data_IF_032076561724
#
_entry.id   IF_032076561724
#
_cell.length_a   1.000
_cell.length_b   1.000
_cell.length_c   1.000
_cell.angle_alpha   90.00
_cell.angle_beta   90.00
_cell.angle_gamma   90.00
#
_symmetry.space_group_name_H-M   'P 1'
#
loop_
_entity.id
_entity.type
_entity.pdbx_description
1 polymer ?
#
# COMPACT_ATOMS: atom_id res chain seq x y z
N UNK A 1 -31.53 -9.30 -35.42
CA UNK A 1 -30.30 -9.12 -34.39
C UNK A 1 -30.86 -9.56 -32.96
N UNK A 2 -29.87 -10.55 -32.72
CA UNK A 2 -30.55 -10.46 -31.05
C UNK A 2 -29.27 -9.51 -30.21
N UNK A 3 -30.23 -9.00 -29.49
CA UNK A 3 -29.31 -8.09 -28.54
C UNK A 3 -28.49 -8.54 -27.39
N UNK A 4 -27.41 -8.53 -27.57
CA UNK A 4 -26.81 -8.86 -26.87
C UNK A 4 -27.11 -9.07 -25.37
N UNK A 5 -27.72 -9.91 -24.83
CA UNK A 5 -27.53 -9.33 -23.17
C UNK A 5 -26.36 -9.63 -22.62
N UNK A 6 -26.22 -7.91 -21.93
CA UNK A 6 -25.46 -7.63 -21.36
C UNK A 6 -25.33 -8.75 -20.05
N UNK A 7 -23.98 -9.30 -19.86
CA UNK A 7 -23.80 -10.86 -19.05
C UNK A 7 -23.64 -10.23 -17.12
N UNK A 8 -23.97 -8.85 -17.42
CA UNK A 8 -23.50 -7.94 -15.98
C UNK A 8 -24.98 -7.66 -15.86
N UNK A 9 -25.64 -7.52 -14.87
CA UNK A 9 -26.56 -6.59 -14.01
C UNK A 9 -25.67 -5.66 -13.10
N UNK A 10 -25.52 -4.21 -13.62
CA UNK A 10 -24.77 -3.67 -12.90
C UNK A 10 -25.46 -3.43 -11.20
N UNK A 11 -24.77 -3.89 -10.29
CA UNK A 11 -25.60 -3.96 -8.97
C UNK A 11 -24.97 -2.50 -8.73
N UNK A 12 -24.87 -2.13 -7.97
CA UNK A 12 -24.64 -0.91 -7.64
C UNK A 12 -23.40 0.09 -6.93
N UNK A 13 -22.94 -1.67 -6.25
CA UNK A 13 -22.22 -1.58 -5.50
C UNK A 13 -21.38 -2.88 -5.59
N UNK A 14 -20.00 -3.03 -6.20
CA UNK A 14 -19.09 -3.95 -5.82
C UNK A 14 -18.91 -3.68 -4.52
N UNK A 15 -18.34 -4.60 -3.61
CA UNK A 15 -17.97 -4.71 -2.35
C UNK A 15 -16.91 -5.90 -1.83
N UNK A 16 -16.86 -5.99 -0.67
CA UNK A 16 -16.07 -6.55 0.01
C UNK A 16 -17.22 -8.04 0.67
N UNK A 17 -17.05 -9.67 0.37
CA UNK A 17 -17.11 -10.47 0.67
C UNK A 17 -16.63 -11.07 1.40
N UNK A 18 -16.90 -11.41 2.75
CA UNK A 18 -16.61 -12.41 4.03
C UNK A 18 -17.30 -14.20 3.57
N UNK A 19 -15.58 -14.52 3.70
CA UNK A 19 -16.41 -16.15 4.18
C UNK A 19 -16.04 -16.95 5.25
N UNK A 20 -16.41 -17.76 5.71
CA UNK A 20 -16.07 -17.94 6.92
C UNK A 20 -15.58 -19.69 6.56
N UNK A 21 -14.12 -19.83 7.16
CA UNK A 21 -13.77 -21.45 7.33
C UNK A 21 -13.54 -21.60 8.95
N UNK A 22 -14.07 -21.15 9.60
CA UNK A 22 -14.33 -21.52 10.67
C UNK A 22 -15.32 -22.63 11.67
N UNK A 23 -14.84 -23.16 12.58
CA UNK A 23 -15.64 -23.96 12.95
C UNK A 23 -16.32 -23.56 14.09
N UNK A 24 -17.87 -23.05 13.87
CA UNK A 24 -18.72 -22.31 14.49
C UNK A 24 -19.44 -21.39 13.82
N UNK A 25 -20.78 -21.33 14.39
CA UNK A 25 -21.96 -20.01 14.01
C UNK A 25 -22.22 -18.83 14.97
N UNK A 26 -21.49 -18.87 15.38
CA UNK A 26 -21.17 -18.08 16.68
C UNK A 26 -20.39 -16.62 16.28
N UNK A 27 -20.41 -15.44 16.63
CA UNK A 27 -19.55 -14.54 16.66
C UNK A 27 -18.41 -14.56 18.53
N UNK A 28 -17.44 -15.53 18.27
CA UNK A 28 -17.02 -15.69 19.28
C UNK A 28 -15.35 -15.42 19.12
N UNK A 29 -14.84 -14.83 20.11
CA UNK A 29 -13.58 -14.67 20.04
C UNK A 29 -12.96 -15.61 21.12
N UNK A 30 -12.34 -16.76 20.83
CA UNK A 30 -11.77 -17.76 22.38
C UNK A 30 -10.99 -16.87 23.36
N UNK A 31 -10.35 -16.71 24.16
CA UNK A 31 -10.32 -16.25 25.36
C UNK A 31 -8.46 -16.09 25.07
N UNK A 32 -7.96 -17.42 24.43
CA UNK A 32 -6.78 -17.69 24.47
C UNK A 32 -6.08 -16.34 23.16
N UNK A 33 -6.74 -15.53 22.38
CA UNK A 33 -6.69 -15.42 21.44
C UNK A 33 -6.56 -13.86 21.65
N UNK A 34 -6.74 -13.01 23.13
CA UNK A 34 -6.42 -12.24 23.94
C UNK A 34 -5.43 -12.21 24.69
N UNK A 35 -4.95 -13.80 25.22
CA UNK A 35 -3.99 -14.03 26.29
C UNK A 35 -2.71 -14.29 25.40
N UNK A 36 -2.89 -14.28 24.13
CA UNK A 36 -1.37 -14.94 23.44
C UNK A 36 -1.58 -14.32 21.89
N UNK A 37 -2.51 -13.13 21.43
CA UNK A 37 -2.10 -12.60 20.83
C UNK A 37 -2.71 -10.85 20.94
N UNK A 38 -3.61 -10.82 21.53
CA UNK A 38 -3.44 -9.05 21.55
C UNK A 38 -2.09 -8.76 22.09
N UNK A 39 -1.40 -9.21 22.79
CA UNK A 39 0.25 -8.37 23.31
C UNK A 39 1.24 -8.18 21.61
N UNK A 40 1.13 -9.14 20.76
CA UNK A 40 1.63 -8.91 19.34
C UNK A 40 0.75 -8.17 18.27
N UNK A 41 -0.35 -8.24 18.43
CA UNK A 41 -0.90 -7.46 17.10
C UNK A 41 -1.74 -6.73 17.39
N UNK A 42 -1.79 -6.09 18.88
CA UNK A 42 -2.15 -4.91 19.64
C UNK A 42 -3.81 -4.94 19.49
N UNK A 43 -4.36 -4.39 20.55
CA UNK A 43 -6.45 -4.64 20.60
C UNK A 43 -6.98 -3.62 19.08
N UNK A 44 -6.12 -2.95 18.63
CA UNK A 44 -7.04 -2.39 17.13
C UNK A 44 -6.77 -3.46 15.80
N UNK A 45 -6.09 -4.02 15.93
CA UNK A 45 -6.14 -5.97 15.03
C UNK A 45 -6.97 -6.28 15.30
N UNK A 46 -6.73 -6.90 16.84
CA UNK A 46 -8.11 -7.63 17.09
C UNK A 46 -9.73 -7.03 17.19
N UNK A 47 -9.83 -5.95 17.29
CA UNK A 47 -10.90 -5.33 16.92
C UNK A 47 -11.70 -4.98 15.80
N UNK A 48 -11.14 -4.96 14.81
CA UNK A 48 -10.83 -5.32 13.23
C UNK A 48 -11.45 -6.92 12.55
N UNK A 49 -10.77 -7.10 14.10
CA UNK A 49 -10.59 -9.39 13.29
C UNK A 49 -12.29 -9.30 13.95
N UNK A 50 -12.56 -8.95 15.05
CA UNK A 50 -13.84 -9.35 15.66
C UNK A 50 -14.77 -8.70 15.00
N UNK A 51 -14.57 -7.50 14.11
CA UNK A 51 -15.60 -6.77 12.98
C UNK A 51 -15.62 -7.94 12.08
N UNK A 52 -14.54 -8.28 11.41
CA UNK A 52 -14.86 -9.29 10.42
C UNK A 52 -15.67 -10.66 10.57
N UNK A 53 -15.29 -11.06 12.19
CA UNK A 53 -16.32 -12.43 12.37
C UNK A 53 -17.43 -11.95 12.73
N UNK A 54 -17.92 -10.77 12.78
CA UNK A 54 -19.48 -10.23 12.66
C UNK A 54 -19.88 -10.10 11.19
N UNK A 55 -19.28 -9.52 10.71
CA UNK A 55 -19.34 -9.38 9.18
C UNK A 55 -19.68 -10.74 8.25
N UNK A 56 -18.65 -11.75 8.77
CA UNK A 56 -18.82 -12.77 8.09
C UNK A 56 -20.39 -14.05 8.35
N UNK A 57 -20.90 -13.60 9.27
CA UNK A 57 -22.30 -13.90 9.64
C UNK A 57 -23.25 -13.76 9.12
N UNK A 58 -23.49 -12.85 7.78
CA UNK A 58 -24.32 -12.41 7.36
C UNK A 58 -24.16 -12.82 5.92
N UNK A 59 -23.01 -13.25 5.06
CA UNK A 59 -22.57 -14.16 4.51
C UNK A 59 -22.44 -13.55 3.14
N UNK A 60 -23.18 -12.62 3.16
CA UNK A 60 -23.50 -11.81 1.40
C UNK A 60 -22.36 -10.46 1.35
N UNK A 61 -22.45 -10.72 0.04
CA UNK A 61 -21.68 -9.63 -0.30
C UNK A 61 -21.65 -8.28 -0.24
N UNK A 62 -21.03 -7.92 1.11
CA UNK A 62 -21.58 -6.62 1.68
C UNK A 62 -20.82 -5.27 0.74
N UNK A 63 -21.66 -4.55 0.07
CA UNK A 63 -21.83 -2.84 -0.58
C UNK A 63 -20.82 -2.28 0.24
N UNK A 64 -20.03 -2.76 1.05
CA UNK A 64 -19.19 -1.80 2.33
C UNK A 64 -17.54 -1.85 1.04
N UNK A 65 -17.00 -0.59 0.70
CA UNK A 65 -15.71 -0.84 0.43
C UNK A 65 -14.88 -0.37 1.98
N UNK A 66 -13.36 -0.37 1.41
CA UNK A 66 -12.51 -0.38 2.64
C UNK A 66 -12.62 0.91 3.09
N UNK A 67 -12.88 1.91 2.73
CA UNK A 67 -13.09 3.26 3.29
C UNK A 67 -14.24 3.17 4.23
N UNK A 68 -15.07 2.60 4.20
CA UNK A 68 -16.50 2.80 4.78
C UNK A 68 -16.25 1.79 5.80
N UNK A 69 -15.44 0.29 5.35
CA UNK A 69 -14.93 -0.42 6.68
C UNK A 69 -14.10 0.62 7.78
N UNK A 70 -13.27 1.06 7.12
CA UNK A 70 -11.74 2.10 7.80
C UNK A 70 -13.15 2.92 9.13
N UNK A 71 -13.73 3.66 8.12
CA UNK A 71 -14.89 4.34 8.81
C UNK A 71 -15.64 3.81 10.14
N UNK A 72 -16.24 2.88 9.60
CA UNK A 72 -16.89 2.49 10.44
C UNK A 72 -16.14 1.79 12.20
N UNK A 73 -14.90 1.32 11.44
CA UNK A 73 -13.98 0.72 12.48
C UNK A 73 -13.47 1.54 13.42
N UNK A 74 -13.65 2.78 12.56
CA UNK A 74 -12.85 4.66 13.58
C UNK A 74 -11.24 4.30 13.20
N UNK A 75 -10.24 3.71 12.00
CA UNK A 75 -9.17 3.82 12.03
C UNK A 75 -8.76 4.40 10.46
N UNK A 76 -8.06 5.00 10.43
CA UNK A 76 -7.32 4.63 9.01
C UNK A 76 -7.54 4.29 7.88
N UNK A 77 -7.66 4.05 6.74
CA UNK A 77 -7.51 3.14 5.46
C UNK A 77 -5.92 2.71 5.23
N UNK A 78 -4.97 3.59 5.14
CA UNK A 78 -3.90 2.80 5.43
C UNK A 78 -3.56 1.60 6.98
N UNK A 79 -3.94 2.28 8.19
CA UNK A 79 -3.92 1.78 8.93
C UNK A 79 -4.43 0.00 8.88
N UNK A 80 -5.92 0.14 7.85
CA UNK A 80 -6.76 -1.20 7.97
C UNK A 80 -5.88 -1.50 6.80
N UNK A 81 -5.31 -1.38 6.00
CA UNK A 81 -4.40 -2.10 5.13
C UNK A 81 -3.19 -2.78 6.14
N UNK A 82 -2.50 -1.91 6.70
CA UNK A 82 -1.37 -2.80 7.70
C UNK A 82 -1.97 -3.72 8.27
N UNK A 83 -2.83 -3.48 8.75
CA UNK A 83 -3.98 -4.64 10.31
C UNK A 83 -4.15 -5.76 9.07
N UNK A 84 -5.08 -5.24 8.00
CA UNK A 84 -5.17 -6.72 6.83
C UNK A 84 -4.12 -7.75 6.89
N UNK A 85 -2.50 -7.25 6.75
CA UNK A 85 -1.48 -7.83 5.83
C UNK A 85 -1.08 -8.65 7.41
N UNK A 86 -0.87 -8.05 8.57
CA UNK A 86 -0.66 -8.56 9.87
C UNK A 86 -1.46 -9.53 10.32
N UNK A 87 -2.93 -9.25 10.05
CA UNK A 87 -3.77 -10.88 10.38
C UNK A 87 -3.90 -11.77 9.48
N UNK A 88 -3.37 -11.50 7.78
CA UNK A 88 -3.11 -12.37 7.05
C UNK A 88 -1.93 -13.46 7.84
N UNK A 89 -0.39 -12.90 7.76
CA UNK A 89 0.30 -13.09 7.94
C UNK A 89 0.41 -13.94 9.19
N UNK A 90 -0.71 -13.65 10.37
CA UNK A 90 -0.50 -14.50 11.61
C UNK A 90 -2.01 -15.65 11.81
N UNK A 91 -2.48 -15.48 10.10
CA UNK A 91 -3.17 -16.66 9.54
C UNK A 91 -4.56 -16.37 9.95
N UNK A 92 -4.75 -15.21 10.94
CA UNK A 92 -6.56 -14.69 10.83
C UNK A 92 -7.28 -14.92 9.96
N UNK A 93 -6.64 -14.67 8.96
CA UNK A 93 -7.50 -14.27 7.45
C UNK A 93 -6.92 -14.89 6.30
N UNK A 94 -7.28 -14.16 5.08
CA UNK A 94 -6.85 -14.46 3.94
C UNK A 94 -7.61 -13.19 2.89
N UNK A 95 -6.70 -12.75 2.36
CA UNK A 95 -7.19 -11.63 1.28
C UNK A 95 -7.40 -12.05 -0.07
N UNK A 96 -8.05 -12.36 -0.61
CA UNK A 96 -8.13 -12.23 -2.13
C UNK A 96 -8.38 -11.47 -3.34
N UNK A 97 -7.76 -10.45 -4.09
CA UNK A 97 -7.97 -9.94 -4.72
C UNK A 97 -8.29 -10.50 -6.01
N UNK A 98 -9.62 -10.03 -6.54
CA UNK A 98 -9.65 -10.75 -8.02
C UNK A 98 -8.88 -10.21 -8.82
N UNK A 99 -8.20 -11.20 -9.35
CA UNK A 99 -7.31 -11.04 -10.88
C UNK A 99 -8.10 -11.61 -12.19
N UNK A 100 -8.34 -10.56 -13.85
CA UNK A 100 -8.16 -10.70 -14.84
C UNK A 100 -10.16 -10.57 -14.88
N UNK A 101 -10.10 -12.36 -15.51
CA UNK A 101 -11.99 -12.67 -15.40
C UNK A 101 -12.51 -12.44 -13.65
N UNK A 102 -12.18 -12.64 -13.15
CA UNK A 102 -12.35 -12.79 -11.50
C UNK A 102 -13.04 -11.10 -11.37
N UNK A 103 -12.23 -10.10 -12.32
CA UNK A 103 -12.96 -8.72 -11.92
C UNK A 103 -14.42 -8.51 -12.49
N UNK A 104 -14.76 -9.31 -13.02
CA UNK A 104 -16.56 -9.54 -13.18
C UNK A 104 -17.40 -10.30 -12.44
N UNK A 105 -16.51 -10.31 -11.58
CA UNK A 105 -17.54 -11.04 -10.37
C UNK A 105 -17.87 -9.78 -9.45
N UNK A 106 -18.82 -9.61 -8.69
CA UNK A 106 -19.89 -8.54 -7.81
C UNK A 106 -18.97 -8.44 -6.82
N UNK A 107 -18.14 -8.73 -6.22
CA UNK A 107 -16.78 -8.35 -4.90
C UNK A 107 -15.94 -7.74 -5.67
N UNK A 108 -14.83 -6.86 -4.60
CA UNK A 108 -14.03 -6.29 -4.99
C UNK A 108 -12.84 -7.18 -4.07
N UNK A 109 -13.22 -7.72 -3.16
CA UNK A 109 -12.14 -8.17 -1.99
C UNK A 109 -12.86 -9.00 -1.34
N UNK A 110 -12.42 -10.61 -1.46
CA UNK A 110 -12.98 -11.45 -0.51
C UNK A 110 -12.14 -11.87 0.84
N UNK A 111 -12.78 -11.48 1.77
CA UNK A 111 -11.93 -12.05 2.91
C UNK A 111 -12.48 -13.41 3.53
N UNK A 112 -11.45 -14.50 3.61
CA UNK A 112 -11.53 -15.75 3.82
C UNK A 112 -10.83 -15.64 5.24
N UNK A 113 -12.21 -16.21 6.87
CA UNK A 113 -11.73 -15.67 7.84
C UNK A 113 -11.68 -17.17 8.60
N UNK A 114 -10.51 -17.08 9.36
CA UNK A 114 -9.94 -18.40 9.93
C UNK A 114 -10.05 -18.39 11.20
N UNK A 115 -10.06 -19.95 11.40
CA UNK A 115 -9.89 -19.67 13.44
C UNK A 115 -8.83 -19.26 13.61
N UNK A 116 -8.45 -18.77 14.60
CA UNK A 116 -6.87 -18.09 15.49
C UNK A 116 -5.74 -19.38 15.52
N UNK A 117 -4.91 -19.35 15.13
CA UNK A 117 -3.87 -20.40 15.51
C UNK A 117 -3.51 -20.11 16.54
N UNK A 118 -3.65 -21.86 17.80
CA UNK A 118 -3.41 -21.74 19.28
C UNK A 118 -1.98 -21.57 19.30
N UNK A 119 -0.84 -21.71 18.24
CA UNK A 119 0.37 -21.84 18.78
C UNK A 119 1.01 -20.83 17.45
N UNK A 120 2.04 -20.20 18.40
CA UNK A 120 2.71 -18.88 17.02
C UNK A 120 4.09 -19.02 17.03
N UNK A 121 3.91 -19.13 15.79
CA UNK A 121 5.98 -19.39 15.57
C UNK A 121 6.89 -18.52 15.64
N UNK A 122 7.90 -18.78 15.84
CA UNK A 122 9.08 -17.73 16.80
C UNK A 122 9.30 -16.71 15.61
N UNK A 123 9.16 -16.48 14.50
CA UNK A 123 9.57 -15.64 13.40
C UNK A 123 8.39 -14.85 13.68
N UNK A 124 7.16 -14.92 13.65
CA UNK A 124 5.59 -14.24 14.00
C UNK A 124 6.27 -13.06 15.77
N UNK A 125 6.57 -13.85 16.57
CA UNK A 125 6.85 -13.34 17.70
C UNK A 125 8.20 -11.96 17.60
N UNK A 126 9.01 -12.88 16.81
CA UNK A 126 10.47 -11.80 17.06
C UNK A 126 10.44 -10.76 15.86
N UNK A 127 9.34 -10.95 14.62
CA UNK A 127 8.71 -9.68 13.77
C UNK A 127 7.93 -8.61 14.45
N UNK A 128 6.61 -8.98 15.48
CA UNK A 128 5.80 -8.36 15.95
C UNK A 128 6.55 -7.74 17.49
N UNK A 129 7.69 -8.44 18.21
CA UNK A 129 7.79 -8.10 19.43
C UNK A 129 7.89 -6.39 19.35
N UNK A 130 7.36 -5.43 20.29
CA UNK A 130 7.65 -4.04 20.74
C UNK A 130 8.86 -4.85 21.05
N UNK A 131 9.92 -3.39 20.83
CA UNK A 131 11.00 -2.76 21.15
C UNK A 131 10.77 -2.72 22.58
N UNK A 132 9.76 -1.81 23.08
CA UNK A 132 9.93 -1.39 24.61
C UNK A 132 9.72 -3.17 24.99
N UNK A 133 10.53 -3.83 26.02
CA UNK A 133 10.82 -4.67 26.50
C UNK A 133 9.34 -5.93 26.69
N UNK A 134 8.85 -6.29 25.82
CA UNK A 134 7.70 -7.45 26.37
C UNK A 134 7.19 -7.42 27.88
N UNK A 135 6.59 -6.22 28.34
CA UNK A 135 5.97 -6.86 29.43
C UNK A 135 4.79 -7.89 28.92
N UNK A 136 4.61 -9.35 29.44
CA UNK A 136 3.59 -9.81 29.32
C UNK A 136 2.82 -9.51 30.02
N UNK A 137 1.35 -8.99 29.49
CA UNK A 137 0.21 -8.96 30.31
C UNK A 137 -0.34 -10.37 31.67
N UNK A 138 0.23 -11.01 31.58
CA UNK A 138 0.30 -12.52 31.43
C UNK A 138 1.31 -13.40 31.88
N UNK A 139 2.13 -12.47 33.26
CA UNK A 139 2.77 -13.23 33.88
C UNK A 139 2.19 -14.12 34.72
N UNK A 140 1.30 -14.15 34.76
CA UNK A 140 0.37 -15.56 35.42
C UNK A 140 0.01 -16.70 34.78
N UNK A 141 0.49 -16.78 33.46
CA UNK A 141 -0.20 -17.57 32.25
C UNK A 141 1.16 -18.08 32.16
N UNK A 142 2.19 -17.68 31.32
CA UNK A 142 3.82 -18.64 31.10
C UNK A 142 3.83 -18.84 32.85
N UNK A 143 3.55 -20.27 33.23
CA UNK A 143 3.87 -21.29 34.30
C UNK A 143 5.29 -20.72 34.13
N UNK A 144 5.97 -20.00 34.83
CA UNK A 144 7.25 -19.64 35.24
C UNK A 144 6.95 -21.56 35.95
N UNK A 145 7.55 -22.48 35.64
CA UNK A 145 7.97 -23.57 36.31
C UNK A 145 9.22 -22.65 37.70
N UNK A 146 8.26 -22.27 38.81
CA UNK A 146 8.66 -21.75 40.25
C UNK A 146 8.82 -23.39 40.85
N UNK A 147 10.14 -23.34 40.49
CA UNK A 147 11.10 -24.22 41.10
C UNK A 147 10.20 -24.17 42.90
N UNK A 148 9.65 -25.10 43.39
CA UNK A 148 8.86 -25.10 44.46
C UNK A 148 9.72 -25.67 45.68
N UNK A 149 10.91 -25.12 45.69
CA UNK A 149 11.76 -25.00 46.93
C UNK A 149 11.66 -24.25 47.89
N UNK A 150 10.46 -23.71 48.18
CA UNK A 150 10.22 -22.94 49.65
C UNK A 150 9.19 -23.87 50.62
N UNK A 151 10.28 -24.60 51.29
CA UNK A 151 9.43 -25.48 52.36
C UNK A 151 8.42 -24.19 53.18
N UNK A 152 7.04 -24.13 52.76
CA UNK A 152 6.08 -23.71 53.22
C UNK A 152 5.79 -24.73 54.43
N UNK A 153 6.21 -24.35 55.85
CA UNK A 153 5.93 -25.43 57.13
C UNK A 153 4.11 -24.99 57.18
N UNK A 154 3.45 -26.25 56.98
CA UNK A 154 1.98 -26.01 57.13
C UNK A 154 2.03 -26.23 58.76
N UNK A 155 1.06 -25.02 59.11
CA UNK A 155 0.35 -24.94 60.37
C UNK A 155 -0.79 -26.22 60.50
N UNK A 156 -0.16 -27.18 61.26
CA UNK A 156 -0.93 -28.55 62.00
C UNK A 156 -1.67 -27.90 62.94
N UNK A 157 -2.88 -27.54 62.34
CA UNK A 157 -4.24 -27.71 62.90
C UNK A 157 -5.34 -27.15 62.82
N UNK A 158 -5.78 -28.30 61.49
CA UNK A 158 -7.22 -27.83 61.36
C UNK A 158 -7.71 -29.37 60.82
N UNK A 159 -8.54 -29.86 62.00
CA UNK A 159 -9.49 -31.39 62.17
C UNK A 159 -10.26 -30.86 60.78
N UNK A 160 -9.74 -31.49 59.47
CA UNK A 160 -10.82 -32.08 58.60
C UNK A 160 -11.56 -33.13 58.96
N UNK A 161 -12.61 -33.59 58.62
CA UNK A 161 -13.93 -34.55 58.63
C UNK A 161 -13.54 -35.04 57.83
N UNK A 162 -13.63 -36.51 57.67
CA UNK A 162 -13.66 -37.62 56.78
C UNK A 162 -14.64 -37.35 55.27
N UNK A 163 -13.73 -37.14 54.24
CA UNK A 163 -14.87 -37.24 52.80
C UNK A 163 -14.08 -38.63 52.06
N UNK A 164 -14.46 -39.24 51.88
CA UNK A 164 -13.52 -40.47 51.08
C UNK A 164 -14.33 -40.21 49.72
N UNK A 165 -13.83 -39.87 48.79
CA UNK A 165 -14.24 -39.64 47.29
C UNK A 165 -12.99 -41.00 46.85
N UNK A 166 -13.41 -41.80 45.96
CA UNK A 166 -12.61 -43.17 45.09
C UNK A 166 -11.99 -42.27 43.89
N UNK A 167 -10.57 -42.97 43.89
CA UNK A 167 -9.71 -43.02 42.61
C UNK A 167 -10.51 -43.93 41.50
N UNK A 168 -9.95 -43.28 40.69
CA UNK A 168 -10.05 -43.82 39.32
C UNK A 168 -8.91 -43.25 38.71
N UNK A 169 -7.97 -44.18 37.75
CA UNK A 169 -7.04 -44.63 37.31
C UNK A 169 -7.39 -43.95 35.51
N UNK A 170 -6.64 -43.50 35.41
CA UNK A 170 -6.45 -42.73 33.85
C UNK A 170 -5.28 -43.42 33.35
N UNK A 171 -4.38 -44.24 32.84
CA UNK A 171 -3.21 -44.14 32.40
C UNK A 171 -3.30 -43.21 30.86
N UNK A 172 -2.51 -42.72 30.57
CA UNK A 172 -2.01 -42.42 29.21
C UNK A 172 -0.50 -42.89 28.57
N UNK A 173 -1.07 -43.56 27.41
CA UNK A 173 0.39 -44.58 26.87
C UNK A 173 1.12 -43.04 25.92
N UNK A 174 2.57 -43.58 25.64
CA UNK A 174 3.53 -42.48 25.71
C UNK A 174 3.49 -42.88 24.14
N UNK A 175 3.30 -41.36 23.22
CA UNK A 175 3.24 -41.85 22.10
C UNK A 175 4.95 -41.25 21.44
N UNK A 176 5.71 -42.47 21.37
CA UNK A 176 6.96 -42.38 20.44
C UNK A 176 6.72 -41.93 18.99
N UNK A 177 7.18 -40.98 18.70
CA UNK A 177 7.71 -40.28 17.41
C UNK A 177 8.68 -40.45 17.26
N UNK A 178 8.77 -41.74 15.55
CA UNK A 178 10.34 -41.92 15.31
C UNK A 178 10.62 -40.60 14.20
N UNK A 179 11.98 -40.70 13.96
CA UNK A 179 12.41 -39.61 13.04
C UNK A 179 12.65 -40.48 12.10
N UNK A 180 11.77 -39.51 10.97
CA UNK A 180 12.73 -39.39 9.59
C UNK A 180 13.60 -38.78 9.24
N UNK A 181 14.84 -40.36 8.57
CA UNK A 181 15.62 -40.01 8.36
C UNK A 181 15.79 -39.48 6.70
N UNK A 182 15.88 -38.34 6.14
CA UNK A 182 15.84 -38.13 4.79
C UNK A 182 17.50 -37.61 4.18
N UNK A 183 17.38 -39.33 3.32
CA UNK A 183 19.26 -39.01 3.10
C UNK A 183 18.96 -38.08 1.41
N UNK A 184 19.93 -37.60 1.17
CA UNK A 184 20.88 -37.50 -0.10
C UNK A 184 19.92 -37.46 -1.52
N UNK A 185 20.95 -36.46 -2.11
CA UNK A 185 20.32 -35.77 -3.00
C UNK A 185 21.56 -34.98 -3.64
N UNK A 186 22.20 -35.24 -4.84
CA UNK A 186 23.73 -35.14 -4.82
C UNK A 186 24.05 -33.25 -5.61
N UNK A 187 24.88 -33.19 -6.00
CA UNK A 187 25.63 -31.95 -6.63
C UNK A 187 25.14 -31.68 -7.83
N UNK A 188 24.74 -31.12 -8.40
CA UNK A 188 24.70 -30.52 -9.91
C UNK A 188 24.90 -29.35 -9.79
N UNK A 189 26.35 -29.02 -10.81
CA UNK A 189 27.40 -28.03 -10.95
C UNK A 189 26.66 -27.14 -11.78
N UNK A 190 27.64 -25.97 -11.19
CA UNK A 190 27.11 -24.17 -12.38
C UNK A 190 27.79 -24.50 -13.50
N UNK A 191 27.53 -24.48 -14.48
CA UNK A 191 28.44 -23.69 -15.59
C UNK A 191 28.39 -22.35 -15.88
N UNK A 192 30.12 -22.17 -15.60
CA UNK A 192 30.24 -21.13 -16.17
C UNK A 192 30.14 -20.14 -17.03
N UNK A 193 29.31 -18.88 -17.19
CA UNK A 193 28.81 -18.72 -18.86
C UNK A 193 30.28 -17.33 -18.67
N UNK A 194 30.94 -17.53 -19.83
CA UNK A 194 31.83 -16.45 -20.26
C UNK A 194 30.74 -15.33 -20.77
N UNK A 195 31.30 -14.40 -20.03
CA UNK A 195 30.80 -12.88 -20.44
C UNK A 195 31.55 -12.07 -22.11
N UNK A 196 31.14 -12.25 -22.98
CA UNK A 196 31.49 -11.95 -24.13
C UNK A 196 30.43 -10.88 -24.86
N UNK A 197 30.00 -9.55 -24.46
CA UNK A 197 28.55 -8.87 -24.78
C UNK A 197 29.06 -7.39 -24.73
N UNK A 198 29.96 -7.23 -25.23
CA UNK A 198 29.98 -5.18 -25.05
C UNK A 198 29.36 -4.44 -26.14
N UNK A 199 27.83 -4.75 -25.74
CA UNK A 199 26.62 -4.33 -26.95
C UNK A 199 26.31 -2.85 -26.86
N UNK A 200 26.87 -2.53 -27.82
CA UNK A 200 26.39 -0.62 -28.02
C UNK A 200 25.03 -0.53 -27.51
N UNK A 201 24.65 -0.38 -26.44
CA UNK A 201 23.10 0.55 -26.18
C UNK A 201 23.06 1.58 -27.00
N UNK A 202 22.06 1.15 -27.82
CA UNK A 202 21.20 2.37 -28.88
C UNK A 202 20.54 3.63 -27.47
N UNK A 203 20.60 4.85 -27.72
CA UNK A 203 20.06 5.28 -26.57
C UNK A 203 18.08 5.57 -26.73
N UNK A 204 18.10 4.81 -25.23
CA UNK A 204 16.71 4.34 -25.58
C UNK A 204 15.84 5.62 -25.13
N UNK A 205 15.15 5.96 -26.24
CA UNK A 205 14.08 6.77 -26.50
C UNK A 205 13.38 6.95 -24.50
N UNK A 206 14.16 8.19 -24.20
CA UNK A 206 13.78 8.66 -22.88
C UNK A 206 11.50 9.13 -23.09
N UNK A 207 10.96 8.12 -22.00
CA UNK A 207 9.78 8.36 -21.79
C UNK A 207 8.96 9.68 -21.54
N UNK A 208 8.10 10.49 -21.70
CA UNK A 208 7.40 11.71 -21.51
C UNK A 208 7.55 11.62 -19.65
N UNK A 209 7.31 10.44 -19.18
CA UNK A 209 7.57 10.98 -17.67
C UNK A 209 9.01 10.81 -16.63
N UNK A 210 10.14 10.35 -17.84
CA UNK A 210 11.06 10.61 -17.30
C UNK A 210 12.12 11.52 -17.44
N UNK A 211 11.27 12.68 -18.86
CA UNK A 211 11.78 14.22 -18.61
C UNK A 211 11.11 14.81 -17.85
N UNK A 212 9.61 14.90 -17.80
CA UNK A 212 9.10 15.84 -16.69
C UNK A 212 9.88 15.14 -15.09
N UNK A 213 9.96 14.15 -14.87
CA UNK A 213 11.04 13.99 -13.49
C UNK A 213 11.97 14.83 -13.83
N UNK A 214 12.69 14.62 -14.50
CA UNK A 214 14.34 14.97 -14.60
C UNK A 214 14.24 16.60 -14.52
N UNK A 215 13.24 17.37 -15.24
CA UNK A 215 12.67 19.02 -15.14
C UNK A 215 12.12 18.95 -13.76
N UNK A 216 11.36 17.90 -13.38
CA UNK A 216 11.03 18.77 -11.77
C UNK A 216 12.44 18.69 -10.93
N UNK A 217 12.96 17.53 -10.93
CA UNK A 217 14.53 17.83 -9.98
C UNK A 217 15.75 19.00 -10.56
N UNK A 218 15.20 19.50 -11.62
CA UNK A 218 16.44 20.46 -11.87
C UNK A 218 15.58 21.66 -11.63
N UNK A 219 14.65 21.73 -11.29
CA UNK A 219 13.60 22.88 -11.11
C UNK A 219 13.79 23.08 -9.54
N UNK A 220 13.50 22.13 -8.83
CA UNK A 220 13.53 22.41 -7.16
C UNK A 220 14.88 21.45 -6.42
N UNK A 221 15.48 21.22 -7.03
CA UNK A 221 17.34 20.73 -6.29
C UNK A 221 16.99 19.55 -6.03
N UNK A 222 15.87 18.82 -6.10
CA UNK A 222 15.27 17.80 -4.69
C UNK A 222 16.21 16.43 -5.49
N UNK A 223 16.89 15.89 -3.85
CA UNK A 223 17.77 14.82 -4.63
C UNK A 223 16.32 13.20 -4.37
N UNK A 224 16.26 12.55 -5.29
CA UNK A 224 15.42 11.23 -5.77
C UNK A 224 15.92 10.21 -4.65
N UNK A 225 17.50 10.00 -4.41
CA UNK A 225 17.58 9.11 -3.33
C UNK A 225 17.12 8.90 -2.34
N UNK A 226 16.13 10.20 -2.01
CA UNK A 226 16.03 10.28 -0.56
C UNK A 226 14.65 10.21 -0.55
N UNK A 227 13.62 9.10 -0.21
CA UNK A 227 12.95 8.22 -0.69
C UNK A 227 11.62 8.98 -0.63
N UNK A 228 11.58 9.94 0.21
CA UNK A 228 10.89 11.10 1.03
C UNK A 228 10.46 12.12 -0.28
N UNK A 229 11.19 12.25 -0.81
CA UNK A 229 11.57 13.12 -2.27
C UNK A 229 11.17 12.60 -3.65
N UNK A 230 11.57 11.12 -3.62
CA UNK A 230 11.23 10.86 -5.08
C UNK A 230 9.24 10.36 -5.09
N UNK A 231 8.88 10.26 -4.01
CA UNK A 231 7.51 9.77 -3.52
C UNK A 231 6.89 11.18 -3.95
N UNK A 232 7.47 12.37 -3.71
CA UNK A 232 7.05 13.27 -4.22
C UNK A 232 6.83 14.12 -5.57
N UNK A 233 8.18 13.83 -6.27
CA UNK A 233 8.28 13.69 -7.05
C UNK A 233 7.48 13.13 -8.35
N UNK A 234 7.35 11.96 -8.25
CA UNK A 234 6.71 10.91 -9.25
C UNK A 234 5.27 11.43 -8.75
N UNK A 235 4.69 11.72 -7.68
CA UNK A 235 3.65 12.49 -7.78
C UNK A 235 3.19 13.49 -8.10
N UNK A 236 3.71 14.64 -8.20
CA UNK A 236 3.73 16.02 -8.91
C UNK A 236 4.04 15.50 -10.33
N UNK A 237 4.83 14.49 -10.65
CA UNK A 237 4.87 14.66 -12.54
C UNK A 237 3.60 13.85 -12.71
N UNK A 238 3.15 13.02 -12.07
CA UNK A 238 1.41 12.19 -12.37
C UNK A 238 0.62 13.56 -12.67
N UNK A 239 0.51 14.28 -11.30
CA UNK A 239 -1.19 15.25 -11.59
C UNK A 239 0.12 17.06 -12.72
N UNK A 240 0.89 16.98 -12.49
CA UNK A 240 1.38 18.23 -13.50
C UNK A 240 1.66 17.38 -15.28
N UNK A 241 1.40 16.62 -15.40
CA UNK A 241 0.75 16.01 -16.91
C UNK A 241 -0.56 15.12 -16.81
N UNK A 242 -1.59 15.21 -16.07
CA UNK A 242 -3.35 15.22 -15.78
C UNK A 242 -3.29 16.43 -16.17
N UNK A 243 -2.83 17.32 -15.70
CA UNK A 243 -2.97 18.68 -15.86
C UNK A 243 -3.15 18.97 -17.20
N UNK A 244 -1.64 18.57 -18.36
CA UNK A 244 -1.34 18.82 -19.85
C UNK A 244 -0.63 19.72 -19.97
N UNK A 245 0.53 19.99 -18.17
CA UNK A 245 2.34 20.44 -18.75
C UNK A 245 2.59 19.86 -19.58
N UNK A 246 3.59 20.48 -19.83
CA UNK A 246 4.71 19.72 -20.80
C UNK A 246 5.78 20.10 -19.63
N UNK A 247 7.41 19.05 -20.35
CA UNK A 247 8.68 19.44 -19.41
C UNK A 247 9.13 20.58 -19.91
N UNK A 248 8.69 21.23 -20.41
CA UNK A 248 9.28 22.28 -21.49
C UNK A 248 8.59 23.49 -20.57
N UNK A 249 7.15 23.29 -19.48
CA UNK A 249 6.49 24.10 -19.24
C UNK A 249 7.22 24.48 -17.54
N UNK A 250 7.94 23.19 -17.25
CA UNK A 250 8.31 23.19 -15.86
C UNK A 250 9.81 23.83 -15.93
N UNK A 251 10.57 23.62 -17.17
CA UNK A 251 11.76 24.37 -17.48
C UNK A 251 11.74 26.07 -17.79
N UNK A 252 10.64 26.41 -18.39
CA UNK A 252 10.20 27.88 -18.72
C UNK A 252 10.16 28.24 -17.14
N UNK A 253 8.99 27.64 -16.49
CA UNK A 253 9.18 28.41 -14.80
C UNK A 253 10.05 28.37 -13.70
N UNK A 254 10.98 27.54 -14.32
CA UNK A 254 12.51 27.68 -13.42
C UNK A 254 13.31 28.79 -13.97
N UNK A 255 13.54 28.99 -15.38
CA UNK A 255 14.17 30.35 -15.67
C UNK A 255 13.52 31.75 -14.86
N UNK A 256 11.90 31.50 -14.97
CA UNK A 256 11.25 32.99 -14.45
C UNK A 256 11.23 32.91 -13.11
N UNK A 257 11.61 31.52 -12.45
CA UNK A 257 12.14 31.68 -11.01
C UNK A 257 12.90 32.48 -10.45
N UNK A 258 13.85 32.36 -11.04
CA UNK A 258 15.39 33.18 -11.05
C UNK A 258 15.12 34.41 -10.81
N UNK A 259 14.11 34.91 -11.82
CA UNK A 259 13.89 36.46 -11.73
C UNK A 259 12.73 37.07 -9.96
N UNK A 260 12.33 36.19 -9.85
CA UNK A 260 11.06 36.54 -8.97
C UNK A 260 12.11 36.65 -7.91
N UNK A 261 11.33 38.05 -6.90
CA UNK A 261 12.04 38.59 -5.95
C UNK A 261 12.32 37.49 -4.74
N UNK A 262 12.01 36.37 -4.63
CA UNK A 262 12.02 35.32 -4.01
C UNK A 262 13.18 34.63 -3.79
N UNK A 263 13.31 34.40 -4.98
CA UNK A 263 14.61 33.69 -5.47
C UNK A 263 15.64 35.01 -5.31
N UNK A 264 15.44 36.27 -5.21
CA UNK A 264 16.62 37.22 -5.70
C UNK A 264 16.82 37.29 -3.65
N UNK A 265 15.98 37.39 -2.79
CA UNK A 265 16.29 37.23 -1.42
C UNK A 265 17.03 35.88 -0.42
N UNK A 266 16.60 34.91 -1.35
CA UNK A 266 17.14 33.50 -0.19
C UNK A 266 17.96 32.78 -1.54
N UNK A 267 17.92 32.88 -2.77
CA UNK A 267 18.79 31.99 -3.67
C UNK A 267 18.21 30.71 -3.36
N UNK A 268 17.25 30.10 -3.14
CA UNK A 268 16.42 28.82 -2.58
C UNK A 268 15.67 28.90 -4.10
N UNK A 269 15.45 26.86 -4.47
CA UNK A 269 14.65 26.33 -5.55
C UNK A 269 12.94 26.44 -4.96
N UNK A 270 12.52 26.66 -5.87
CA UNK A 270 10.68 26.70 -5.32
C UNK A 270 10.84 25.35 -5.08
N UNK A 271 9.36 25.33 -3.60
CA UNK A 271 9.21 23.95 -3.44
C UNK A 271 8.25 23.75 -4.73
N UNK A 272 8.48 21.69 -4.21
CA UNK A 272 6.96 21.35 -5.66
C UNK A 272 5.76 21.78 -5.49
N UNK A 273 5.29 22.64 -4.17
CA UNK A 273 3.54 23.02 -4.03
C UNK A 273 3.97 24.20 -4.55
N UNK A 274 4.94 25.60 -4.76
CA UNK A 274 4.97 26.62 -5.29
C UNK A 274 4.75 26.40 -7.35
N UNK A 275 6.03 24.95 -7.63
CA UNK A 275 5.75 24.95 -8.68
C UNK A 275 4.15 24.48 -9.27
N UNK A 276 3.30 23.55 -8.12
CA UNK A 276 1.77 23.38 -9.02
C UNK A 276 1.70 24.06 -9.05
N UNK A 277 1.23 25.25 -8.05
CA UNK A 277 0.26 26.68 -8.02
C UNK A 277 0.47 27.65 -8.83
N UNK A 278 2.01 27.93 -9.25
CA UNK A 278 2.46 29.22 -10.01
C UNK A 278 2.89 28.36 -11.57
N UNK A 279 2.79 27.47 -11.81
CA UNK A 279 3.34 27.18 -13.19
C UNK A 279 2.20 27.83 -14.20
N UNK A 280 1.16 27.81 -13.76
CA UNK A 280 -0.06 28.64 -14.66
C UNK A 280 0.53 30.10 -15.26
N UNK A 281 0.94 30.72 -13.94
CA UNK A 281 1.60 32.01 -14.04
C UNK A 281 2.66 32.27 -15.13
N UNK A 282 3.06 31.13 -15.17
CA UNK A 282 4.43 31.13 -15.82
C UNK A 282 3.83 30.88 -17.14
N UNK A 283 2.61 30.88 -17.80
CA UNK A 283 2.23 30.80 -19.29
C UNK A 283 3.53 31.43 -20.34
N UNK A 284 3.98 30.41 -20.97
CA UNK A 284 4.83 30.80 -22.02
C UNK A 284 4.35 32.24 -22.58
N UNK A 285 5.60 33.40 -22.08
CA UNK A 285 4.81 34.34 -22.88
C UNK A 285 6.09 33.92 -24.13
N UNK A 286 5.13 33.93 -24.80
CA UNK A 286 5.77 33.44 -26.57
C UNK A 286 6.46 34.65 -27.02
N UNK A 287 7.70 34.08 -27.10
CA UNK A 287 8.66 35.47 -27.86
C UNK A 287 8.09 36.55 -28.76
N UNK A 288 8.20 37.48 -28.12
CA UNK A 288 7.65 38.82 -28.95
C UNK A 288 7.61 38.55 -30.58
N UNK A 289 9.09 37.82 -30.64
CA UNK A 289 9.25 37.70 -32.08
C UNK A 289 8.41 36.88 -32.75
N UNK A 290 7.99 35.64 -31.97
CA UNK A 290 7.13 34.34 -32.06
C UNK A 290 5.50 35.16 -32.94
N UNK A 291 5.31 36.04 -31.77
CA UNK A 291 4.04 36.85 -31.49
C UNK A 291 3.89 37.33 -33.02
N UNK A 292 4.81 38.11 -33.13
CA UNK A 292 5.17 39.10 -34.41
C UNK A 292 4.75 38.06 -35.28
N UNK A 293 5.78 36.94 -35.80
CA UNK A 293 5.30 36.00 -37.04
C UNK A 293 4.23 35.34 -37.02
N UNK A 294 3.79 35.03 -35.90
CA UNK A 294 1.94 34.50 -36.43
C UNK A 294 1.24 35.37 -36.39
N UNK A 295 1.21 36.76 -36.24
CA UNK A 295 0.52 37.84 -36.75
C UNK A 295 0.87 38.31 -38.11
N UNK A 296 1.72 38.20 -38.23
CA UNK A 296 2.60 38.19 -39.40
C UNK A 296 1.88 37.22 -40.97
N UNK A 297 1.71 35.78 -40.18
CA UNK A 297 1.20 34.88 -40.51
C UNK A 297 -0.18 34.89 -41.03
N UNK A 298 -0.95 35.36 -39.72
CA UNK A 298 -2.80 36.22 -39.89
C UNK A 298 -2.79 36.74 -40.95
N UNK A 299 -1.97 37.74 -40.53
CA UNK A 299 -2.28 39.10 -41.74
C UNK A 299 -2.27 38.44 -43.27
N UNK A 300 -1.38 37.69 -43.51
CA UNK A 300 -0.87 37.40 -44.60
C UNK A 300 -2.27 36.38 -45.15
N UNK A 301 -2.42 35.19 -44.63
CA UNK A 301 -4.34 34.48 -44.50
C UNK A 301 -4.74 35.12 -44.81
N UNK A 302 -5.04 36.68 -44.18
CA UNK A 302 -6.65 37.53 -44.18
C UNK A 302 -6.29 37.91 -45.61
N UNK A 303 -5.45 39.01 -45.82
CA UNK A 303 -4.73 39.53 -47.23
C UNK A 303 -5.27 38.56 -48.61
N UNK A 304 -4.86 37.63 -48.69
CA UNK A 304 -4.95 36.65 -48.79
C UNK A 304 -6.87 35.99 -49.51
N UNK A 305 -7.01 35.97 -48.68
CA UNK A 305 -8.44 35.57 -48.67
C UNK A 305 -9.29 36.49 -48.70
N UNK A 306 -8.64 38.17 -49.03
CA UNK A 306 -9.29 39.14 -49.63
C UNK A 306 -9.06 39.40 -51.32
N UNK A 307 -8.31 38.57 -51.58
CA UNK A 307 -7.47 38.31 -52.65
C UNK A 307 -6.81 39.77 -52.89
N UNK A 308 -6.07 40.05 -52.21
CA UNK A 308 -5.07 41.17 -52.04
C UNK A 308 -3.88 40.36 -52.25
N UNK A 309 -3.22 40.88 -53.74
CA UNK A 309 -1.94 40.04 -54.07
C UNK A 309 -0.47 40.61 -52.85
N UNK A 310 -0.02 39.94 -52.15
CA UNK A 310 1.01 40.61 -51.08
C UNK A 310 2.60 40.84 -51.75
N UNK A 311 2.34 40.57 -52.62
CA UNK A 311 3.14 41.78 -53.60
C UNK A 311 3.39 42.75 -53.83
N UNK A 312 2.19 43.15 -53.67
CA UNK A 312 1.41 44.64 -53.40
C UNK A 312 1.92 45.66 -51.67
N UNK A 313 1.78 44.30 -50.97
CA UNK A 313 1.77 45.21 -49.61
C UNK A 313 3.31 45.22 -48.93
N UNK A 314 4.09 44.52 -49.60
CA UNK A 314 5.80 45.08 -49.04
C UNK A 314 6.59 46.44 -49.61
N UNK A 315 5.49 47.14 -50.51
CA UNK A 315 6.13 48.11 -51.40
C UNK A 315 5.37 49.27 -50.60
N UNK A 316 4.58 49.30 -49.48
CA UNK A 316 3.71 50.04 -48.41
C UNK A 316 4.80 50.82 -46.88
N UNK A 317 6.12 49.68 -46.78
CA UNK A 317 6.65 49.36 -45.76
C UNK A 317 7.81 50.40 -45.58
N UNK A 318 8.74 50.39 -46.82
CA UNK A 318 10.01 51.04 -47.10
C UNK A 318 10.15 52.68 -47.01
N UNK A 319 8.83 53.62 -46.50
CA UNK A 319 9.17 54.78 -45.02
C UNK A 319 9.54 54.99 -44.13
#
# INVERSE_FOLDING_TARGET
MSEGKKLYMPTDGGGIRFITQRKGHYTIVPNYVFDIWMPLIGAKALGVYATYVRLERAGIVKSLSQADLSKATRIGTRTLSDINKTLEECGFIEVNVPIGYQKTMHYTTEIVIKDPPKEISKEIIEKYKQDSGYIALSHWLVSEEQECNSQMKIPQNVKRKDLKMSNENTNVESLVVESLNVEDSPPDGDPEYVDIGNEFEEPKKKTPHKEMVQALMDATELDMKIKSNAGRIYKASKELREAGYTPEDVIAFKENWKQDWRYKKDGQPPSIAVVHSEIKKAERKIPFEELQEQRKREIREELESQGIDINDYDYLRKD
#
